data_IF_657814332489
#
_entry.id   IF_657814332489
#
_cell.length_a   1.000
_cell.length_b   1.000
_cell.length_c   1.000
_cell.angle_alpha   90.00
_cell.angle_beta   90.00
_cell.angle_gamma   90.00
#
_symmetry.space_group_name_H-M   'P 1'
#
loop_
_entity.id
_entity.type
_entity.pdbx_description
1 polymer ?
#
# COMPACT_ATOMS: atom_id res chain seq x y z
N UNK A 1 -14.50 -10.73 -9.52
CA UNK A 1 -13.58 -10.63 -9.08
C UNK A 1 -12.66 -11.21 -8.03
N UNK A 2 -13.24 -12.22 -7.25
CA UNK A 2 -12.24 -12.55 -6.44
C UNK A 2 -11.15 -13.43 -7.32
N UNK A 3 -11.50 -14.57 -8.63
CA UNK A 3 -10.71 -15.29 -8.90
C UNK A 3 -9.54 -14.33 -9.81
N UNK A 4 -9.64 -13.48 -10.38
CA UNK A 4 -8.91 -12.16 -10.96
C UNK A 4 -8.25 -11.75 -9.83
N UNK A 5 -8.40 -11.21 -8.70
CA UNK A 5 -7.31 -11.10 -7.94
C UNK A 5 -6.28 -11.81 -7.09
N UNK A 6 -7.02 -13.11 -6.94
CA UNK A 6 -6.24 -14.36 -6.80
C UNK A 6 -5.21 -14.71 -7.36
N UNK A 7 -5.36 -14.82 -8.79
CA UNK A 7 -4.31 -15.19 -9.78
C UNK A 7 -3.56 -13.78 -10.10
N UNK A 8 -3.97 -12.65 -10.09
CA UNK A 8 -2.85 -11.58 -9.67
C UNK A 8 -1.91 -11.67 -8.74
N UNK A 9 -2.62 -11.70 -7.22
CA UNK A 9 -1.52 -11.67 -6.21
C UNK A 9 -1.09 -12.84 -6.23
N UNK A 10 -1.53 -13.74 -5.93
CA UNK A 10 -1.08 -15.39 -5.85
C UNK A 10 -0.50 -15.75 -4.34
N UNK A 11 -0.15 -14.81 -3.38
CA UNK A 11 0.27 -14.56 -2.17
C UNK A 11 0.17 -12.98 -1.49
N UNK A 12 -0.59 -13.27 -0.16
CA UNK A 12 -0.79 -12.14 0.17
C UNK A 12 0.16 -10.85 0.47
N UNK A 13 -0.10 -9.55 0.23
CA UNK A 13 0.38 -8.44 -0.50
C UNK A 13 1.09 -7.87 0.81
N UNK A 14 1.22 -8.37 2.16
CA UNK A 14 1.90 -8.21 3.10
C UNK A 14 3.09 -7.74 3.28
N UNK A 15 3.82 -6.87 3.82
CA UNK A 15 5.70 -6.63 3.53
C UNK A 15 5.86 -8.27 4.30
N UNK A 16 6.71 -8.62 3.55
CA UNK A 16 7.46 -9.91 3.71
C UNK A 16 7.15 -11.16 3.37
N UNK A 17 5.51 -11.13 2.70
CA UNK A 17 4.77 -12.13 3.55
C UNK A 17 4.15 -13.33 2.30
N UNK A 18 4.25 -14.82 2.18
CA UNK A 18 4.26 -15.91 1.60
C UNK A 18 3.05 -16.70 1.58
N UNK A 19 2.22 -16.32 2.84
CA UNK A 19 0.95 -16.59 2.73
C UNK A 19 0.15 -16.94 1.38
N UNK A 20 -0.28 -18.05 1.16
CA UNK A 20 -1.34 -18.28 -0.58
C UNK A 20 -2.41 -17.25 -0.35
N UNK A 21 -2.60 -16.74 -1.52
CA UNK A 21 -3.58 -16.35 -1.46
C UNK A 21 -5.25 -16.53 -1.42
N UNK A 22 -5.32 -18.34 -2.09
CA UNK A 22 -5.87 -18.75 -1.53
C UNK A 22 -6.53 -19.02 0.14
N UNK A 23 -5.09 -18.78 1.13
CA UNK A 23 -5.61 -19.00 2.25
C UNK A 23 -5.88 -17.36 2.88
N UNK A 24 -5.89 -16.84 2.26
CA UNK A 24 -5.78 -14.95 2.42
C UNK A 24 -7.67 -14.39 2.24
N UNK A 25 -7.69 -13.12 2.88
CA UNK A 25 -9.11 -12.58 3.24
C UNK A 25 -9.12 -11.51 1.67
N UNK A 26 -9.59 -10.96 0.94
CA UNK A 26 -10.13 -9.88 0.50
C UNK A 26 -10.26 -8.99 1.03
N UNK A 27 -9.18 -7.91 0.81
CA UNK A 27 -9.83 -6.67 2.10
C UNK A 27 -9.44 -5.54 0.46
N UNK A 28 -10.52 -4.49 1.23
CA UNK A 28 -10.15 -3.38 0.14
C UNK A 28 -9.32 -2.45 0.66
N UNK A 29 -8.28 -1.49 0.00
CA UNK A 29 -6.87 -1.19 0.31
C UNK A 29 -7.85 0.48 0.69
N UNK A 30 -8.96 1.02 -0.39
CA UNK A 30 -9.42 2.38 0.12
C UNK A 30 -11.08 1.84 1.22
N UNK A 31 -11.29 1.85 2.24
CA UNK A 31 -12.58 1.23 2.77
C UNK A 31 -13.61 1.33 2.00
N UNK A 32 -14.60 0.31 1.70
CA UNK A 32 -15.39 -0.09 1.35
C UNK A 32 -16.43 1.07 2.15
N UNK A 33 -16.92 1.25 3.37
CA UNK A 33 -17.86 2.63 4.18
C UNK A 33 -17.36 3.63 4.27
N UNK A 34 -15.74 3.88 3.07
CA UNK A 34 -15.37 5.31 3.08
C UNK A 34 -15.57 5.74 1.27
N UNK A 35 -16.48 4.96 0.57
CA UNK A 35 -16.81 4.69 -0.81
C UNK A 35 -15.61 4.30 -0.97
N UNK A 36 -14.86 3.27 -1.09
CA UNK A 36 -13.97 2.46 -1.80
C UNK A 36 -14.74 1.27 -2.55
N UNK A 37 -14.75 1.35 -4.04
CA UNK A 37 -15.41 0.49 -4.94
C UNK A 37 -15.22 -1.13 -4.81
N UNK A 38 -15.85 -1.93 -4.81
CA UNK A 38 -15.74 -3.46 -5.13
C UNK A 38 -14.99 -3.54 -6.57
N UNK A 39 -13.80 -3.13 -6.78
CA UNK A 39 -13.27 -3.29 -8.21
C UNK A 39 -11.85 -3.84 -8.16
N UNK A 40 -10.97 -4.45 -9.01
CA UNK A 40 -9.68 -5.20 -9.07
C UNK A 40 -9.07 -4.20 -8.54
N UNK A 41 -8.78 -2.73 -8.70
CA UNK A 41 -7.71 -1.97 -8.56
C UNK A 41 -8.02 -1.21 -6.84
N UNK A 42 -8.97 -1.76 -6.49
CA UNK A 42 -9.03 -1.30 -5.08
C UNK A 42 -9.10 -3.07 -3.94
N UNK A 43 -9.51 -4.30 -4.59
CA UNK A 43 -9.23 -5.20 -3.70
C UNK A 43 -7.72 -5.85 -3.58
N UNK A 44 -7.39 -6.72 -2.32
CA UNK A 44 -5.96 -6.95 -2.94
C UNK A 44 -6.55 -8.41 -1.43
N UNK A 45 -5.56 -8.97 -1.88
CA UNK A 45 -5.45 -10.24 -0.97
C UNK A 45 -4.48 -10.47 0.11
N UNK A 46 -4.84 -10.13 1.68
CA UNK A 46 -4.13 -10.05 3.23
C UNK A 46 -4.62 -11.26 3.80
N UNK A 47 -3.49 -11.81 4.40
CA UNK A 47 -3.55 -13.21 5.08
C UNK A 47 -4.50 -11.94 6.80
N UNK A 48 -4.91 -12.82 7.20
CA UNK A 48 -6.01 -12.40 9.01
C UNK A 48 -4.66 -11.71 9.57
N UNK A 49 -3.08 -11.90 9.69
CA UNK A 49 -2.39 -11.34 10.30
C UNK A 49 -2.06 -9.56 9.97
N UNK A 50 -1.70 -9.41 8.41
CA UNK A 50 -1.36 -8.43 7.70
C UNK A 50 -2.69 -7.41 7.91
N UNK A 51 -3.84 -8.34 7.36
CA UNK A 51 -5.56 -7.89 7.68
C UNK A 51 -5.32 -7.07 8.93
N UNK A 52 -5.32 -7.37 9.93
CA UNK A 52 -5.13 -7.20 11.11
C UNK A 52 -4.25 -5.80 11.01
N UNK A 53 -2.79 -5.70 10.93
CA UNK A 53 -1.64 -4.81 10.74
C UNK A 53 -2.47 -3.94 10.03
N UNK A 54 -3.33 -3.92 9.25
CA UNK A 54 -3.95 -2.67 7.86
C UNK A 54 -4.62 -2.13 8.46
N UNK A 55 -5.31 -2.77 9.37
CA UNK A 55 -7.05 -2.33 10.23
C UNK A 55 -6.70 -1.52 11.15
N UNK A 56 -5.21 -2.10 12.46
CA UNK A 56 -5.26 -1.83 13.88
C UNK A 56 -3.98 -1.16 14.07
N UNK A 57 -3.48 -0.27 13.80
CA UNK A 57 -1.99 0.23 13.41
C UNK A 57 -2.25 1.45 12.65
N UNK A 58 -0.94 2.59 12.28
CA UNK A 58 -0.94 3.10 11.91
C UNK A 58 -0.18 2.88 10.61
N UNK A 59 -0.22 2.19 10.37
CA UNK A 59 0.23 1.82 8.67
C UNK A 59 -1.42 1.93 7.68
N UNK A 60 -0.41 2.51 6.59
CA UNK A 60 -1.38 2.87 5.63
C UNK A 60 -0.98 2.29 4.08
N UNK A 61 -1.51 1.97 3.63
CA UNK A 61 -1.61 1.41 2.08
C UNK A 61 -2.26 2.04 0.79
N UNK A 62 -1.50 2.12 -0.30
CA UNK A 62 -1.99 2.45 -1.65
C UNK A 62 -1.59 1.18 -2.39
N UNK A 63 -2.62 1.29 -3.31
CA UNK A 63 -2.52 -0.05 -4.47
C UNK A 63 -1.97 0.89 -5.61
N UNK A 64 -1.19 0.35 -6.97
CA UNK A 64 -0.93 0.75 -7.86
C UNK A 64 -1.38 0.36 -8.97
N UNK A 65 -1.75 1.22 -9.58
CA UNK A 65 -2.58 0.39 -11.28
C UNK A 65 -2.14 -1.15 -11.64
N UNK A 66 -0.99 -1.28 -11.27
CA UNK A 66 -0.20 -2.72 -11.59
C UNK A 66 -0.79 -3.55 -10.70
N UNK A 67 -1.33 -2.90 -9.35
CA UNK A 67 -2.07 -4.34 -8.64
C UNK A 67 -0.78 -4.40 -7.25
N UNK A 68 0.33 -3.83 -7.06
CA UNK A 68 1.51 -3.82 -6.15
C UNK A 68 0.64 -3.00 -4.79
N UNK A 69 1.40 -3.59 -3.64
CA UNK A 69 0.53 -2.47 -2.72
C UNK A 69 1.72 -1.94 -1.73
N UNK A 70 1.49 -0.80 -1.53
CA UNK A 70 2.51 0.22 -0.92
C UNK A 70 2.08 0.37 -0.07
N UNK A 71 3.08 -0.62 1.33
CA UNK A 71 2.64 0.24 2.68
C UNK A 71 3.89 1.35 3.34
N UNK A 72 3.16 1.96 3.91
CA UNK A 72 3.59 2.89 5.06
C UNK A 72 3.76 2.74 6.18
N UNK A 73 5.10 2.93 6.55
CA UNK A 73 5.09 2.88 8.57
C UNK A 73 4.90 4.29 9.01
N UNK A 74 4.29 3.88 10.27
CA UNK A 74 4.01 4.93 11.12
C UNK A 74 5.31 6.00 11.26
N UNK A 75 6.38 5.58 11.09
CA UNK A 75 7.59 6.16 10.60
C UNK A 75 8.16 6.59 9.25
N UNK A 76 7.40 6.63 8.90
CA UNK A 76 7.46 7.31 7.45
C UNK A 76 8.13 6.15 6.13
N UNK A 77 8.48 4.52 7.17
CA UNK A 77 9.24 3.74 5.90
C UNK A 77 8.36 3.33 5.50
N UNK A 78 8.62 3.16 3.85
CA UNK A 78 8.05 2.84 2.20
C UNK A 78 8.14 1.45 2.01
N UNK A 79 7.47 0.35 1.48
CA UNK A 79 7.44 -0.66 1.57
C UNK A 79 6.90 -1.14 0.69
N UNK A 80 7.24 -1.80 -1.08
CA UNK A 80 6.39 -1.98 -1.95
C UNK A 80 6.00 -3.52 -2.15
N UNK A 81 5.00 -4.13 -2.31
CA UNK A 81 5.01 -5.56 -2.74
C UNK A 81 4.34 -5.48 -4.01
N UNK A 82 5.17 -6.04 -4.96
CA UNK A 82 4.60 -6.57 -6.37
C UNK A 82 3.72 -7.28 -6.07
N UNK A 83 2.90 -8.16 -6.60
CA UNK A 83 2.04 -9.09 -7.34
C UNK A 83 2.75 -9.47 -8.39
N UNK A 84 2.45 -11.36 -7.98
CA UNK A 84 2.70 -12.50 -8.88
C UNK A 84 2.71 -12.15 -10.20
N UNK A 85 1.29 -11.56 -10.89
CA UNK A 85 1.27 -11.44 -12.09
C UNK A 85 0.51 -9.92 -11.96
N UNK A 86 1.58 -8.75 -12.39
CA UNK A 86 1.21 -7.75 -12.32
C UNK A 86 0.06 -7.19 -13.44
N UNK A 87 -1.25 -6.49 -13.84
CA UNK A 87 -1.83 -5.47 -14.63
C UNK A 87 -1.14 -5.04 -15.31
N UNK A 88 -0.82 -5.19 -16.83
CA UNK A 88 -0.29 -4.32 -17.30
C UNK A 88 1.53 -4.19 -17.32
N UNK A 89 1.55 -3.28 -18.56
CA UNK A 89 3.50 -3.19 -18.28
C UNK A 89 3.62 -2.66 -17.14
N UNK A 90 4.47 -2.66 -16.52
CA UNK A 90 5.18 -2.30 -15.19
C UNK A 90 5.36 -0.62 -15.31
N UNK A 91 5.15 0.76 -14.82
CA UNK A 91 5.37 1.86 -15.21
C UNK A 91 6.55 1.85 -14.34
N UNK A 92 7.79 2.23 -14.59
CA UNK A 92 9.13 2.67 -13.97
C UNK A 92 8.52 3.62 -12.34
N UNK A 93 8.92 3.04 -11.18
CA UNK A 93 8.62 4.00 -10.37
C UNK A 93 9.26 5.21 -10.76
N UNK A 94 8.64 6.12 -10.52
CA UNK A 94 9.38 7.93 -10.81
C UNK A 94 9.98 7.90 -9.18
N UNK A 95 11.61 8.08 -9.26
CA UNK A 95 12.59 8.25 -7.96
C UNK A 95 11.70 8.47 -7.35
N UNK A 96 12.24 8.64 -5.64
CA UNK A 96 11.76 8.97 -4.45
C UNK A 96 11.81 10.49 -4.66
N UNK A 97 11.03 11.48 -4.61
CA UNK A 97 11.04 12.30 -4.60
C UNK A 97 11.74 13.20 -3.43
N UNK A 98 13.07 13.64 -3.15
CA UNK A 98 14.41 14.32 -2.72
C UNK A 98 13.12 14.54 -1.14
N UNK A 99 13.46 14.76 0.02
CA UNK A 99 12.97 14.75 1.53
C UNK A 99 12.96 16.75 0.85
N UNK A 100 11.74 17.28 1.45
CA UNK A 100 11.93 19.01 1.47
C UNK A 100 12.71 19.46 2.03
N UNK A 101 14.00 20.38 1.68
CA UNK A 101 14.53 21.22 2.09
C UNK A 101 14.01 21.51 3.52
N UNK A 102 14.30 21.79 4.69
CA UNK A 102 13.52 22.44 5.93
C UNK A 102 13.31 23.90 5.18
N UNK A 103 11.91 24.50 5.64
CA UNK A 103 11.76 25.69 5.74
C UNK A 103 12.43 26.81 6.96
N UNK A 104 13.27 27.22 6.24
CA UNK A 104 13.97 27.98 7.18
C UNK A 104 12.68 29.02 7.43
N UNK A 105 12.60 29.02 8.74
CA UNK A 105 11.26 29.87 9.34
C UNK A 105 12.24 31.36 9.79
N UNK A 106 11.78 32.53 8.86
CA UNK A 106 12.64 33.29 9.42
C UNK A 106 12.96 33.80 11.23
N UNK A 107 13.85 33.85 11.07
CA UNK A 107 14.59 34.16 12.72
C UNK A 107 14.12 35.78 13.06
N UNK A 108 13.20 35.50 13.54
CA UNK A 108 13.04 36.84 14.28
C UNK A 108 14.10 37.72 14.68
N UNK A 109 14.37 38.55 14.57
CA UNK A 109 15.90 39.91 15.07
C UNK A 109 15.33 39.67 16.72
N UNK A 110 16.55 39.27 17.10
CA UNK A 110 16.70 39.39 19.01
C UNK A 110 16.88 41.35 19.11
N UNK A 111 15.97 41.68 20.22
CA UNK A 111 16.12 42.95 20.34
C UNK A 111 17.28 43.30 20.71
N UNK A 112 17.62 44.89 20.64
CA UNK A 112 18.51 45.18 20.81
C UNK A 112 19.14 46.25 19.68
#
# INVERSE_FOLDING_TARGET
>A
MKRYTEIRDQTCQGIGCNRKATHSEIDHTVPWNRGGPTAVGNLVHLCKACHRLKHQSSFSTRQTPTGALTWTSPGGKIYTHEPANPIGSPTPAAPARPPLPPSTGRADPPPF
#
